data_IF_253632127440
#
_entry.id   IF_253632127440
#
_cell.length_a   1.000
_cell.length_b   1.000
_cell.length_c   1.000
_cell.angle_alpha   90.00
_cell.angle_beta   90.00
_cell.angle_gamma   90.00
#
_symmetry.space_group_name_H-M   'P 1'
#
loop_
_entity.id
_entity.type
_entity.pdbx_description
1 polymer ?
#
# COMPACT_ATOMS: atom_id res chain seq x y z
N UNK A 1 -32.98 -9.60 3.33
CA UNK A 1 -32.17 -9.32 1.78
C UNK A 1 -30.30 -10.00 1.74
N UNK A 2 -29.99 -10.35 1.09
CA UNK A 2 -28.64 -11.17 0.91
C UNK A 2 -28.18 -9.48 0.98
N UNK A 3 -27.07 -9.22 2.40
CA UNK A 3 -25.93 -8.37 1.71
C UNK A 3 -25.34 -8.57 1.03
N UNK A 4 -25.11 -7.80 -0.40
CA UNK A 4 -24.66 -7.50 -1.21
C UNK A 4 -23.39 -7.90 -1.38
N UNK A 5 -22.40 -8.85 -1.53
CA UNK A 5 -20.93 -8.88 -1.51
C UNK A 5 -20.39 -7.52 -2.12
N UNK A 6 -19.20 -7.13 -1.09
CA UNK A 6 -18.16 -5.75 -1.53
C UNK A 6 -17.94 -6.18 -3.22
N UNK A 7 -17.82 -5.41 -4.18
CA UNK A 7 -17.35 -5.01 -4.88
C UNK A 7 -15.78 -4.72 -5.10
N UNK A 8 -14.66 -5.25 -5.54
CA UNK A 8 -13.39 -4.54 -5.48
C UNK A 8 -12.39 -4.73 -6.45
N UNK A 9 -11.96 -3.59 -6.57
CA UNK A 9 -11.10 -3.47 -8.07
C UNK A 9 -10.03 -2.48 -7.70
N UNK A 10 -8.83 -3.53 -8.28
CA UNK A 10 -7.46 -2.81 -7.94
C UNK A 10 -7.37 -1.52 -9.28
N UNK A 11 -7.27 -0.89 -8.93
CA UNK A 11 -7.32 0.69 -10.04
C UNK A 11 -6.28 1.21 -10.67
N UNK A 12 -5.43 0.85 -9.71
CA UNK A 12 -3.86 1.17 -10.19
C UNK A 12 -2.59 0.78 -9.11
N UNK A 13 -1.60 1.10 -10.06
CA UNK A 13 -0.35 0.23 -9.31
C UNK A 13 0.54 1.55 -9.53
N UNK A 14 1.56 1.40 -8.78
CA UNK A 14 3.75 1.87 -9.67
C UNK A 14 3.80 3.27 -8.90
N UNK A 15 3.91 4.35 -9.34
CA UNK A 15 4.91 5.32 -8.98
C UNK A 15 3.52 6.13 -8.64
N UNK A 16 3.69 6.97 -7.46
CA UNK A 16 2.50 8.15 -7.20
C UNK A 16 3.21 9.23 -7.06
N UNK A 17 2.34 10.59 -7.23
CA UNK A 17 2.40 11.99 -6.67
C UNK A 17 2.75 11.85 -4.59
N UNK A 18 4.22 12.10 -4.06
CA UNK A 18 4.11 12.76 -2.88
C UNK A 18 2.37 12.78 -2.54
N UNK A 19 2.11 12.14 -0.94
CA UNK A 19 1.16 12.20 -0.80
C UNK A 19 0.69 13.44 0.44
N UNK A 20 0.05 14.12 -0.07
CA UNK A 20 0.31 15.42 0.34
C UNK A 20 -0.87 15.57 1.97
N UNK A 21 -0.15 15.57 3.01
CA UNK A 21 -0.96 16.13 4.23
C UNK A 21 -2.05 16.76 4.35
N UNK A 22 -2.13 17.68 4.15
CA UNK A 22 -3.01 19.62 3.44
C UNK A 22 -4.21 18.89 3.41
N UNK A 23 -4.18 17.91 1.88
CA UNK A 23 -5.39 17.20 1.09
C UNK A 23 -6.00 16.20 1.68
N UNK A 24 -7.27 15.82 1.26
CA UNK A 24 -8.20 14.28 1.41
C UNK A 24 -7.55 14.07 -0.11
N UNK A 25 -7.28 14.44 -1.15
CA UNK A 25 -6.56 14.04 -2.38
C UNK A 25 -5.87 12.31 -1.95
N UNK A 26 -6.69 11.54 -2.73
CA UNK A 26 -5.35 10.15 -2.96
C UNK A 26 -4.28 10.74 -3.74
N UNK A 27 -2.92 10.20 -3.96
CA UNK A 27 -1.52 10.30 -4.54
C UNK A 27 -2.34 10.09 -6.24
N UNK A 28 -1.78 10.72 -7.24
CA UNK A 28 -1.91 10.82 -8.66
C UNK A 28 -0.82 9.75 -8.92
N UNK A 29 -1.31 8.90 -9.77
CA UNK A 29 -0.31 7.59 -10.65
C UNK A 29 0.84 8.81 -11.74
N UNK A 30 1.39 8.52 -11.25
CA UNK A 30 2.64 8.66 -12.27
C UNK A 30 2.99 7.55 -13.57
N UNK A 31 3.26 6.82 -12.79
CA UNK A 31 3.75 5.49 -13.46
C UNK A 31 3.38 4.20 -13.20
N UNK A 32 2.62 3.44 -14.26
CA UNK A 32 2.72 2.16 -14.61
C UNK A 32 3.59 1.46 -14.02
N UNK A 33 4.26 0.47 -13.42
CA UNK A 33 5.85 0.03 -12.95
C UNK A 33 5.75 -1.33 -11.22
N UNK A 34 6.03 -1.87 -11.51
CA UNK A 34 6.54 -2.64 -10.21
C UNK A 34 8.33 -2.53 -10.20
N UNK A 35 8.73 -2.01 -10.73
CA UNK A 35 10.48 -1.51 -10.51
C UNK A 35 10.01 -0.05 -10.42
N UNK A 36 10.57 -0.14 -8.82
CA UNK A 36 10.75 1.03 -7.73
C UNK A 36 11.90 1.80 -7.81
N UNK A 37 12.74 2.75 -8.36
CA UNK A 37 13.91 3.23 -8.03
C UNK A 37 14.29 3.97 -7.02
N UNK A 38 15.33 3.80 -6.47
CA UNK A 38 15.47 4.20 -4.66
C UNK A 38 15.89 5.38 -4.88
N UNK A 39 15.12 5.96 -5.07
CA UNK A 39 15.38 7.80 -5.01
C UNK A 39 14.83 8.38 -4.10
N UNK A 40 15.14 9.61 -3.26
CA UNK A 40 14.53 9.82 -2.45
C UNK A 40 13.18 10.84 -2.65
N UNK A 41 12.17 10.42 -2.21
CA UNK A 41 10.41 10.78 -2.12
C UNK A 41 9.81 10.10 -3.03
N UNK A 42 9.94 9.13 -3.76
CA UNK A 42 9.28 8.09 -4.70
C UNK A 42 8.95 7.25 -4.10
N UNK A 43 7.11 8.02 -3.99
CA UNK A 43 6.15 7.00 -3.65
C UNK A 43 5.51 6.07 -4.39
N UNK A 44 5.25 4.98 -3.66
CA UNK A 44 4.78 3.70 -4.48
C UNK A 44 3.72 3.09 -3.68
N UNK A 45 3.13 2.25 -4.65
CA UNK A 45 1.80 1.51 -4.42
C UNK A 45 0.76 1.07 -4.49
N UNK A 46 -0.52 0.89 -4.63
CA UNK A 46 -1.77 0.73 -5.51
C UNK A 46 -3.03 1.38 -5.09
N UNK A 47 -4.01 1.38 -5.49
CA UNK A 47 -5.27 2.34 -5.18
C UNK A 47 -6.38 1.12 -5.51
N UNK A 48 -7.24 0.80 -4.46
CA UNK A 48 -8.24 0.13 -4.56
C UNK A 48 -9.56 0.91 -4.57
N UNK A 49 -10.49 0.27 -5.01
CA UNK A 49 -12.09 0.86 -5.52
C UNK A 49 -13.26 0.08 -4.69
N UNK A 50 -12.97 0.70 -3.31
CA UNK A 50 -13.96 -0.57 -2.77
C UNK A 50 -15.86 -0.26 -2.83
N UNK A 51 -16.52 -0.95 -2.82
CA UNK A 51 -18.32 -0.67 -3.02
C UNK A 51 -18.41 -1.43 -2.18
N UNK A 52 -19.67 -1.13 -1.37
CA UNK A 52 -20.48 -1.47 -0.40
C UNK A 52 -19.83 -2.48 0.68
N UNK A 53 -18.62 -2.39 1.28
CA UNK A 53 -17.75 -2.38 2.60
C UNK A 53 -18.37 -1.62 3.56
N UNK A 54 -19.05 -0.62 3.40
CA UNK A 54 -18.90 0.42 4.93
C UNK A 54 -19.40 -0.42 6.06
N UNK A 55 -18.57 -0.19 7.06
CA UNK A 55 -18.46 -0.37 8.05
C UNK A 55 -17.86 -1.71 8.83
N UNK A 56 -17.28 -2.33 7.66
CA UNK A 56 -16.00 -3.26 7.77
C UNK A 56 -15.09 -3.17 7.88
N UNK A 57 -13.87 -4.14 8.70
CA UNK A 57 -12.57 -3.46 8.77
C UNK A 57 -11.51 -4.02 7.55
N UNK A 58 -10.67 -3.11 7.20
CA UNK A 58 -9.58 -3.26 6.28
C UNK A 58 -8.47 -3.18 7.12
N UNK A 59 -7.78 -4.73 7.05
CA UNK A 59 -6.61 -5.16 7.10
C UNK A 59 -5.27 -5.21 5.95
N UNK A 60 -3.98 -4.27 6.83
CA UNK A 60 -2.99 -4.41 5.47
C UNK A 60 -1.83 -4.75 5.90
N UNK A 61 -0.84 -5.04 4.95
CA UNK A 61 -0.05 -5.74 5.65
C UNK A 61 1.11 -5.19 4.54
N UNK A 62 2.52 -4.80 4.90
CA UNK A 62 3.82 -4.67 4.03
C UNK A 62 4.81 -5.53 4.34
N UNK A 63 5.43 -6.01 3.50
CA UNK A 63 6.45 -7.02 3.62
C UNK A 63 7.16 -6.57 3.02
N UNK A 64 8.47 -6.32 3.64
CA UNK A 64 10.14 -5.31 3.17
C UNK A 64 11.36 -6.26 3.38
N UNK A 65 12.24 -5.96 2.64
CA UNK A 65 13.43 -6.44 3.04
C UNK A 65 13.88 -6.63 4.48
N UNK A 66 14.66 -7.91 4.87
CA UNK A 66 14.68 -7.19 5.56
C UNK A 66 15.79 -6.04 6.30
N UNK A 67 15.48 -5.28 7.35
CA UNK A 67 16.20 -4.26 7.68
C UNK A 67 16.39 -4.35 8.77
N UNK A 68 17.07 -3.51 9.75
CA UNK A 68 17.03 -3.12 11.09
C UNK A 68 16.39 -1.89 11.86
N UNK A 69 15.90 -1.89 12.71
CA UNK A 69 15.10 -0.87 13.49
C UNK A 69 16.69 -0.14 14.12
N UNK A 70 16.77 0.91 15.18
CA UNK A 70 17.20 1.71 15.64
C UNK A 70 17.88 1.01 16.78
N UNK A 71 16.76 0.02 17.15
CA UNK A 71 17.69 -0.95 18.66
C UNK A 71 18.19 -1.87 17.88
N UNK A 72 18.08 -2.23 16.25
CA UNK A 72 18.61 -3.49 15.91
C UNK A 72 18.08 -4.95 15.44
N UNK A 73 17.42 -4.92 15.75
CA UNK A 73 16.19 -5.68 15.32
C UNK A 73 15.42 -5.80 14.49
N UNK A 74 15.39 -6.87 13.33
CA UNK A 74 14.88 -6.89 11.88
C UNK A 74 13.27 -6.24 12.45
N UNK A 75 13.00 -5.55 11.56
CA UNK A 75 11.87 -4.79 11.78
C UNK A 75 10.77 -5.66 11.02
N UNK A 76 9.60 -6.01 11.22
CA UNK A 76 8.67 -6.88 11.28
C UNK A 76 7.43 -6.15 10.50
N UNK A 77 7.14 -6.63 9.29
CA UNK A 77 5.90 -6.30 8.63
C UNK A 77 5.33 -5.03 9.27
N UNK A 78 5.26 -3.80 8.16
CA UNK A 78 3.93 -2.93 8.32
C UNK A 78 2.85 -3.44 8.19
N UNK A 79 2.00 -3.09 9.36
CA UNK A 79 0.63 -4.05 9.68
C UNK A 79 -0.30 -2.45 10.17
N UNK A 80 -1.88 -2.76 9.67
CA UNK A 80 -2.70 -2.15 10.39
C UNK A 80 -4.10 -2.35 10.02
N UNK A 81 -4.73 -1.37 10.52
CA UNK A 81 -6.35 -1.95 10.27
C UNK A 81 -7.02 -0.70 10.23
N UNK A 82 -8.10 -0.71 9.37
CA UNK A 82 -9.12 0.40 8.90
C UNK A 82 -10.48 0.35 8.57
N UNK A 83 -11.29 1.15 9.28
CA UNK A 83 -12.49 1.25 9.40
C UNK A 83 -13.37 1.62 8.01
N UNK A 84 -13.79 0.94 7.11
CA UNK A 84 -14.36 1.68 5.75
C UNK A 84 -15.52 2.40 6.09
N UNK A 85 -15.63 4.29 6.11
CA UNK A 85 -16.68 4.97 6.24
C UNK A 85 -17.71 4.45 5.59
N UNK A 86 -17.19 4.62 4.09
CA UNK A 86 -18.38 4.47 2.72
C UNK A 86 -18.65 3.51 2.22
N UNK A 87 -19.44 3.62 1.34
CA UNK A 87 -20.04 2.64 0.64
C UNK A 87 -19.78 2.90 -1.28
N UNK A 88 -18.67 3.93 -1.19
CA UNK A 88 -17.68 4.43 -2.24
C UNK A 88 -16.43 4.54 -1.65
N UNK A 89 -15.74 3.64 -1.26
CA UNK A 89 -14.42 4.27 -0.86
C UNK A 89 -13.18 3.56 -1.58
N UNK A 90 -12.34 5.00 -2.19
CA UNK A 90 -10.92 4.66 -2.58
C UNK A 90 -10.08 4.43 -0.93
N UNK A 91 -9.38 3.13 -1.71
CA UNK A 91 -8.15 3.04 -0.45
C UNK A 91 -6.68 3.31 -1.59
N UNK A 92 -5.48 3.73 -1.07
CA UNK A 92 -4.30 4.07 -1.03
C UNK A 92 -3.52 3.14 -0.25
N UNK A 93 -2.62 2.27 -0.88
CA UNK A 93 -1.23 1.33 0.60
C UNK A 93 -0.38 0.96 -0.44
N UNK A 94 0.14 1.76 0.69
CA UNK A 94 1.74 2.36 -0.35
C UNK A 94 2.90 2.78 0.40
N UNK A 95 3.99 2.71 0.21
CA UNK A 95 5.07 3.25 1.07
C UNK A 95 6.04 4.79 0.60
N UNK A 96 7.11 5.12 0.88
CA UNK A 96 7.64 6.34 0.38
C UNK A 96 9.38 5.73 0.39
N UNK A 97 9.91 5.94 -0.33
CA UNK A 97 11.52 5.32 -0.47
C UNK A 97 12.41 6.63 0.97
N UNK A 98 12.59 5.61 1.36
CA UNK A 98 13.39 6.76 2.76
C UNK A 98 14.98 5.49 3.02
N UNK A 99 15.71 6.69 4.07
CA UNK A 99 17.09 6.20 4.22
C UNK A 99 17.16 5.33 5.05
N UNK A 100 18.19 4.24 5.61
CA UNK A 100 19.12 4.20 4.09
C UNK A 100 18.77 3.40 3.08
N UNK A 101 18.89 3.74 2.16
CA UNK A 101 18.28 3.40 1.01
C UNK A 101 18.87 1.77 0.38
N UNK A 102 20.19 1.51 0.98
CA UNK A 102 20.28 0.05 0.57
C UNK A 102 19.82 -0.98 1.30
N UNK A 103 19.55 -0.80 2.42
CA UNK A 103 18.85 -1.85 2.87
C UNK A 103 17.15 -2.18 2.63
N UNK A 104 16.83 -0.72 1.92
CA UNK A 104 15.18 -0.96 1.11
C UNK A 104 15.05 -1.60 0.04
N UNK A 105 16.49 -2.05 -1.10
CA UNK A 105 16.67 -2.46 -1.95
C UNK A 105 15.61 -4.28 -1.90
N UNK A 106 15.39 -4.22 -2.89
CA UNK A 106 14.71 -5.79 -3.14
C UNK A 106 13.26 -5.79 -3.19
N UNK A 107 12.77 -7.49 -2.33
CA UNK A 107 11.05 -7.31 -2.57
C UNK A 107 10.17 -6.43 -1.70
N UNK A 108 9.34 -6.03 -2.26
CA UNK A 108 8.40 -5.49 -1.40
C UNK A 108 7.42 -5.99 -1.94
N UNK A 109 6.00 -6.91 -0.50
CA UNK A 109 4.93 -6.96 -0.72
C UNK A 109 3.75 -6.63 -0.48
N UNK A 110 3.16 -6.28 -0.70
CA UNK A 110 1.60 -5.38 -0.29
C UNK A 110 0.77 -6.23 -0.21
N UNK A 111 -0.33 -6.10 0.50
CA UNK A 111 -1.48 -6.86 0.73
C UNK A 111 -2.59 -6.56 1.93
N UNK A 112 -3.88 -6.50 0.96
CA UNK A 112 -4.99 -5.82 1.42
C UNK A 112 -6.05 -6.99 1.81
N UNK A 113 -6.63 -6.86 2.68
CA UNK A 113 -7.47 -8.10 3.27
C UNK A 113 -8.73 -7.18 3.56
N UNK A 114 -9.84 -7.74 3.40
CA UNK A 114 -11.34 -7.21 3.76
C UNK A 114 -12.18 -8.50 4.90
N UNK A 115 -12.14 -8.22 5.74
CA UNK A 115 -13.00 -9.65 7.03
C UNK A 115 -11.89 -10.69 6.55
N UNK A 116 -10.40 -10.39 6.96
CA UNK A 116 -9.74 -11.44 7.01
C UNK A 116 -9.59 -12.24 5.61
N UNK A 117 -10.05 -11.67 3.80
CA UNK A 117 -9.74 -12.75 3.16
C UNK A 117 -8.92 -11.40 2.48
N UNK A 118 -7.96 -11.67 1.60
CA UNK A 118 -6.94 -11.17 0.92
C UNK A 118 -7.89 -11.38 -0.40
N UNK A 119 -7.91 -9.25 -0.61
CA UNK A 119 -8.97 -8.52 -1.59
C UNK A 119 -7.67 -8.47 -2.84
N UNK A 120 -6.72 -8.20 -2.39
CA UNK A 120 -5.42 -7.47 -3.29
C UNK A 120 -3.91 -7.78 -2.64
N UNK A 121 -2.85 -8.41 -3.93
CA UNK A 121 -1.79 -8.40 -3.66
C UNK A 121 -0.93 -7.97 -4.49
N UNK A 122 0.05 -7.35 -4.28
CA UNK A 122 1.04 -6.62 -5.47
C UNK A 122 2.23 -6.65 -4.76
N UNK A 123 3.43 -7.06 -5.70
CA UNK A 123 4.98 -7.30 -5.61
C UNK A 123 5.49 -5.78 -6.46
N UNK A 124 6.73 -5.46 -5.57
CA UNK A 124 7.56 -4.17 -6.29
C UNK A 124 8.77 -4.59 -5.69
N UNK A 125 9.55 -4.58 -6.38
CA UNK A 125 11.10 -4.59 -6.47
C UNK A 125 11.49 -3.21 -6.54
N UNK A 126 12.43 -3.12 -5.66
CA UNK A 126 12.78 -1.62 -5.68
C UNK A 126 14.20 -2.02 -5.60
N UNK A 127 15.00 -1.23 -6.36
CA UNK A 127 16.47 -0.99 -7.44
C UNK A 127 16.89 0.08 -6.72
N UNK A 128 18.75 0.21 -6.90
CA UNK A 128 19.06 1.28 -6.78
C UNK A 128 19.96 1.01 -8.60
N UNK A 129 19.28 2.45 -8.97
CA UNK A 129 19.50 2.92 -10.48
C UNK A 129 20.75 2.36 -10.74
#
# INVERSE_FOLDING_TARGET
MPKNKPKIELYSYGIYSKWNNTSKELPKLKEITTKIPIEPEVEFGYVLKIKGAKGQLLDYEIHHPPFKDEDGSIMPPFEGQVLIHSNDWDFFLGDTVWEPYNDKAGEWILITKLQNKEIARKKFILYIP
#
